data_IF_273647955476
#
_entry.id   IF_273647955476
#
_cell.length_a   1.000
_cell.length_b   1.000
_cell.length_c   1.000
_cell.angle_alpha   90.00
_cell.angle_beta   90.00
_cell.angle_gamma   90.00
#
_symmetry.space_group_name_H-M   'P 1'
#
loop_
_entity.id
_entity.type
_entity.pdbx_description
1 polymer ?
#
# COMPACT_ATOMS: atom_id res chain seq x y z
N UNK A 1 -10.14 13.96 3.10
CA UNK A 1 -9.60 13.67 1.87
C UNK A 1 -8.14 13.02 2.56
N UNK A 2 -7.55 13.15 3.56
CA UNK A 2 -6.67 12.68 4.14
C UNK A 2 -6.75 11.50 4.99
N UNK A 3 -7.77 11.59 5.74
CA UNK A 3 -8.48 10.75 6.42
C UNK A 3 -8.69 9.22 5.79
N UNK A 4 -8.42 8.79 4.72
CA UNK A 4 -8.99 8.12 3.33
C UNK A 4 -7.56 7.52 3.11
N UNK A 5 -6.26 7.99 3.47
CA UNK A 5 -5.17 7.67 3.30
C UNK A 5 -4.72 5.98 3.83
N UNK A 6 -4.19 5.43 3.70
CA UNK A 6 -3.05 4.07 4.05
C UNK A 6 -2.30 4.59 5.55
N UNK A 7 -2.95 3.86 6.61
CA UNK A 7 -2.20 4.56 7.78
C UNK A 7 -2.03 2.81 8.78
N UNK A 8 -1.20 3.34 9.69
CA UNK A 8 -1.21 1.77 10.75
C UNK A 8 -2.64 1.75 11.28
N UNK A 9 -3.49 2.51 11.80
CA UNK A 9 -4.70 2.01 11.77
C UNK A 9 -5.85 1.64 10.30
N UNK A 10 -5.02 1.97 9.83
CA UNK A 10 -6.09 1.88 8.44
C UNK A 10 -4.90 1.41 7.00
N UNK A 11 -4.81 0.41 7.58
CA UNK A 11 -3.55 -0.63 6.49
C UNK A 11 -4.06 -0.99 5.24
N UNK A 12 -3.23 -0.88 4.30
CA UNK A 12 -3.46 -1.39 2.79
C UNK A 12 -3.33 -3.37 3.04
N UNK A 13 -3.86 -3.49 1.94
CA UNK A 13 -4.16 -4.86 2.41
C UNK A 13 -2.94 -5.93 2.10
N UNK A 14 -2.75 -7.15 2.61
CA UNK A 14 -1.50 -7.81 2.33
C UNK A 14 -2.26 -9.32 1.65
N UNK A 15 -2.00 -9.85 0.49
CA UNK A 15 -2.57 -11.13 0.60
C UNK A 15 -1.27 -11.94 0.20
N UNK A 16 -1.16 -12.88 0.03
CA UNK A 16 -0.42 -14.44 -0.18
C UNK A 16 -0.53 -14.79 -1.62
N UNK A 17 0.77 -14.56 -2.61
CA UNK A 17 0.84 -15.06 -3.67
C UNK A 17 0.40 -16.66 -3.76
N UNK A 18 -0.59 -17.45 -3.91
CA UNK A 18 -0.53 -18.51 -4.32
C UNK A 18 -0.62 -19.26 -5.71
N UNK A 19 -0.42 -18.78 -6.67
CA UNK A 19 -0.21 -19.29 -8.12
C UNK A 19 0.87 -18.74 -8.85
N UNK A 20 1.17 -17.47 -8.57
CA UNK A 20 2.16 -17.11 -9.74
C UNK A 20 3.63 -16.90 -9.45
N UNK A 21 4.00 -17.40 -8.22
CA UNK A 21 5.19 -17.76 -7.74
C UNK A 21 5.86 -18.96 -8.14
N UNK A 22 7.05 -18.63 -8.80
CA UNK A 22 7.72 -19.88 -9.28
C UNK A 22 8.58 -20.43 -8.00
N UNK A 23 8.41 -20.07 -6.89
CA UNK A 23 9.02 -20.55 -5.69
C UNK A 23 8.39 -21.57 -4.86
N UNK A 24 8.71 -22.88 -4.81
CA UNK A 24 8.35 -23.84 -3.63
C UNK A 24 8.54 -24.16 -2.51
N UNK A 25 9.49 -23.37 -2.03
CA UNK A 25 9.78 -22.92 -0.57
C UNK A 25 10.06 -21.64 -0.35
N UNK A 26 9.42 -20.76 -0.86
CA UNK A 26 9.30 -19.24 -0.23
C UNK A 26 7.51 -18.99 -0.63
N UNK A 27 7.08 -18.61 0.41
CA UNK A 27 5.97 -17.33 0.45
C UNK A 27 5.94 -16.07 0.64
N UNK A 28 5.29 -16.20 -0.67
CA UNK A 28 5.57 -14.43 -1.04
C UNK A 28 3.88 -14.00 -0.80
N UNK A 29 3.99 -12.40 -0.29
CA UNK A 29 3.10 -12.00 0.10
C UNK A 29 3.20 -10.35 -0.84
N UNK A 30 1.98 -9.72 -1.01
CA UNK A 30 2.11 -8.39 -2.18
C UNK A 30 1.07 -7.55 -0.92
N UNK A 31 1.94 -6.42 -1.15
CA UNK A 31 1.23 -5.49 -0.55
C UNK A 31 0.68 -4.58 -1.33
N UNK A 32 -1.18 -4.32 -1.32
CA UNK A 32 -1.78 -3.82 -2.46
C UNK A 32 -1.92 -2.13 -2.04
N UNK A 33 -0.91 -1.31 -2.43
CA UNK A 33 -0.63 -0.11 -2.27
C UNK A 33 -1.70 0.67 -3.13
N UNK A 34 -2.20 0.01 -4.43
CA UNK A 34 -3.34 0.24 -5.34
C UNK A 34 -4.28 0.82 -4.53
N UNK A 35 -5.10 -0.09 -3.22
CA UNK A 35 -5.97 0.62 -2.35
C UNK A 35 -6.06 1.76 -1.83
N UNK A 36 -5.04 2.97 -2.19
CA UNK A 36 -4.37 4.29 -1.84
C UNK A 36 -5.84 5.04 -2.36
N UNK A 37 -6.35 6.14 -2.01
CA UNK A 37 -7.79 6.67 -3.06
C UNK A 37 -7.27 7.44 -4.27
N UNK A 38 -6.44 7.52 -4.53
CA UNK A 38 -5.67 7.35 -5.88
C UNK A 38 -4.97 6.83 -6.67
N UNK A 39 -4.86 5.32 -5.92
CA UNK A 39 -4.77 3.90 -6.93
C UNK A 39 -2.81 3.64 -6.81
N UNK A 40 -2.56 4.47 -6.10
CA UNK A 40 -0.92 4.28 -6.06
C UNK A 40 -0.37 4.65 -4.90
N UNK A 41 0.89 4.58 -4.72
CA UNK A 41 1.50 4.29 -3.32
C UNK A 41 2.15 5.74 -3.24
N UNK A 42 1.84 6.83 -4.43
CA UNK A 42 2.70 7.83 -4.21
C UNK A 42 1.66 8.64 -3.56
N UNK A 43 0.41 8.26 -3.55
CA UNK A 43 -0.49 9.30 -2.69
C UNK A 43 0.20 9.11 -1.15
N UNK A 44 0.54 8.53 -0.10
CA UNK A 44 1.11 8.85 0.70
C UNK A 44 2.60 9.27 0.82
N UNK A 45 3.13 9.56 -0.39
CA UNK A 45 4.21 10.63 -0.37
C UNK A 45 3.63 12.24 -1.09
N UNK A 46 2.84 12.35 -1.34
CA UNK A 46 2.03 13.67 -1.70
C UNK A 46 1.25 14.22 -0.26
N UNK A 47 0.96 13.37 0.14
CA UNK A 47 0.26 13.65 1.37
C UNK A 47 1.40 14.27 2.27
N UNK A 48 2.70 14.05 2.54
CA UNK A 48 3.73 13.88 3.27
C UNK A 48 4.10 15.05 2.87
N UNK A 49 4.63 15.25 1.22
CA UNK A 49 4.80 16.96 1.19
C UNK A 49 3.83 17.91 0.88
N UNK A 50 2.75 17.96 0.95
CA UNK A 50 1.52 18.74 1.36
C UNK A 50 1.84 19.49 2.92
N UNK A 51 2.13 17.95 3.84
CA UNK A 51 1.96 18.05 5.33
C UNK A 51 3.17 19.39 5.27
N UNK A 52 4.50 19.16 5.21
CA UNK A 52 5.75 19.82 5.25
C UNK A 52 5.93 20.95 4.51
N UNK A 53 4.96 21.29 3.60
CA UNK A 53 4.95 22.68 2.90
C UNK A 53 4.43 23.43 3.71
N UNK A 54 3.28 23.32 4.47
CA UNK A 54 2.37 23.95 5.62
C UNK A 54 3.65 24.71 6.90
#
# INVERSE_FOLDING_TARGET
MLGLLSSVDNPTPIVRLNRVTPFQHTTVYAKLEWHNPFGSVKDRIAANLVEDAV
#
